data_IF_619697338317
#
_entry.id   IF_619697338317
#
_cell.length_a   1.000
_cell.length_b   1.000
_cell.length_c   1.000
_cell.angle_alpha   90.00
_cell.angle_beta   90.00
_cell.angle_gamma   90.00
#
_symmetry.space_group_name_H-M   'P 1'
#
loop_
_entity.id
_entity.type
_entity.pdbx_description
1 polymer ?
#
# COMPACT_ATOMS: atom_id res chain seq x y z
N UNK A 1 26.42 6.08 6.19
CA UNK A 1 25.86 6.73 5.55
C UNK A 1 24.47 6.48 5.53
N UNK A 2 24.25 7.29 6.27
CA UNK A 2 22.76 6.73 6.38
C UNK A 2 21.68 7.22 4.83
N UNK A 3 20.81 6.37 4.27
CA UNK A 3 20.13 6.16 3.26
C UNK A 3 18.99 6.51 3.27
N UNK A 4 19.02 8.19 2.79
CA UNK A 4 18.04 9.05 2.92
C UNK A 4 16.68 8.01 1.78
N UNK A 5 15.79 7.68 2.61
CA UNK A 5 14.76 7.75 1.97
C UNK A 5 13.91 8.74 1.35
N UNK A 6 13.08 8.87 0.65
CA UNK A 6 12.43 9.84 -0.14
C UNK A 6 11.04 9.24 -0.21
N UNK A 7 10.02 9.75 0.69
CA UNK A 7 8.56 9.37 0.27
C UNK A 7 7.37 10.24 0.06
N UNK A 8 6.53 10.38 -0.90
CA UNK A 8 5.72 11.07 -0.96
C UNK A 8 4.01 11.28 -0.28
N UNK A 9 4.52 10.58 0.88
CA UNK A 9 3.56 10.39 1.90
C UNK A 9 2.41 11.78 2.24
N UNK A 10 2.57 12.83 1.85
CA UNK A 10 2.04 13.70 2.06
C UNK A 10 1.59 14.45 0.59
N UNK A 11 1.96 13.81 -0.78
CA UNK A 11 1.55 14.65 -2.23
C UNK A 11 2.13 15.01 -2.11
N UNK A 12 3.93 15.08 -1.58
CA UNK A 12 5.11 15.98 -1.84
C UNK A 12 6.77 15.21 -1.50
N UNK A 13 7.13 15.12 -2.37
CA UNK A 13 8.66 14.38 -2.14
C UNK A 13 9.25 14.48 -0.79
N UNK A 14 9.50 14.09 0.22
CA UNK A 14 9.72 14.77 1.79
C UNK A 14 10.77 13.06 2.23
N UNK A 15 12.01 13.86 2.90
CA UNK A 15 12.73 12.84 3.97
C UNK A 15 12.02 12.09 4.76
N UNK A 16 11.60 10.62 4.89
CA UNK A 16 10.88 9.16 5.96
C UNK A 16 11.47 9.71 7.24
N UNK A 17 11.87 11.06 7.79
CA UNK A 17 12.69 11.27 8.98
C UNK A 17 11.58 12.79 9.43
N UNK A 18 11.30 13.11 8.35
CA UNK A 18 10.50 14.33 8.40
C UNK A 18 9.02 14.94 8.30
N UNK A 19 8.73 13.22 7.91
CA UNK A 19 7.15 12.98 8.06
C UNK A 19 6.57 12.65 8.86
N UNK A 20 5.63 13.45 9.94
CA UNK A 20 5.12 13.68 10.91
C UNK A 20 3.74 12.22 10.98
N UNK A 21 4.59 11.06 10.50
CA UNK A 21 3.17 9.85 10.38
C UNK A 21 4.20 8.40 10.38
N UNK A 22 3.61 7.48 10.57
CA UNK A 22 4.45 5.86 10.17
C UNK A 22 4.50 5.55 8.89
N UNK A 23 5.45 5.75 8.73
CA UNK A 23 5.55 4.81 6.92
C UNK A 23 6.69 3.89 7.40
N UNK A 24 6.24 2.83 6.34
CA UNK A 24 7.48 2.12 6.28
C UNK A 24 7.62 2.32 4.19
N UNK A 25 9.05 2.41 4.16
CA UNK A 25 9.17 2.36 2.77
C UNK A 25 10.32 1.49 2.43
N UNK A 26 10.21 1.02 0.92
CA UNK A 26 10.65 -0.30 0.45
C UNK A 26 11.45 0.22 -0.82
N UNK A 27 12.24 0.38 -1.34
CA UNK A 27 13.07 -0.04 -2.67
C UNK A 27 12.56 -1.26 -3.61
N UNK A 28 13.18 -1.30 -4.70
CA UNK A 28 12.82 -2.37 -5.49
C UNK A 28 13.71 -3.03 -5.71
N UNK A 29 14.72 -2.63 -5.34
CA UNK A 29 15.75 -3.74 -5.01
C UNK A 29 15.49 -4.72 -3.45
N UNK A 30 15.30 -3.76 -2.84
CA UNK A 30 14.65 -4.29 -1.53
C UNK A 30 13.63 -5.26 -1.60
N UNK A 31 12.42 -4.80 -2.25
CA UNK A 31 11.64 -5.77 -2.25
C UNK A 31 11.82 -7.08 -3.82
N UNK A 32 12.54 -6.89 -4.39
CA UNK A 32 12.99 -7.60 -4.99
C UNK A 32 14.31 -8.89 -4.32
N UNK A 33 15.09 -8.44 -3.39
CA UNK A 33 15.91 -9.18 -2.73
C UNK A 33 15.04 -10.05 -1.57
N UNK A 34 13.84 -9.50 -1.10
CA UNK A 34 12.58 -10.38 0.10
C UNK A 34 12.13 -10.79 -0.76
N UNK A 35 12.27 -11.17 -2.46
CA UNK A 35 10.69 -11.84 -3.11
C UNK A 35 9.58 -11.60 -2.65
N UNK A 36 9.58 -10.01 -2.61
CA UNK A 36 8.03 -9.30 -1.96
C UNK A 36 7.74 -8.49 -3.20
N UNK A 37 7.93 -9.18 -4.84
CA UNK A 37 7.46 -8.40 -5.94
C UNK A 37 5.89 -8.19 -6.27
N UNK A 38 5.15 -9.00 -5.58
CA UNK A 38 3.67 -8.85 -5.56
C UNK A 38 2.70 -8.26 -4.34
N UNK A 39 1.39 -7.77 -4.52
CA UNK A 39 0.75 -7.72 -3.08
C UNK A 39 0.90 -8.53 -2.36
N UNK A 40 0.38 -10.12 -2.91
CA UNK A 40 0.39 -10.74 -1.49
C UNK A 40 1.63 -10.97 -0.89
N UNK A 41 2.76 -11.01 -1.56
CA UNK A 41 4.17 -11.24 -0.62
C UNK A 41 4.39 -9.75 0.38
N UNK A 42 3.90 -8.83 -0.15
CA UNK A 42 4.42 -7.59 0.62
C UNK A 42 4.36 -7.55 2.25
N UNK A 43 3.56 -8.56 2.52
CA UNK A 43 3.28 -9.15 4.23
C UNK A 43 4.57 -9.43 5.18
N UNK A 44 5.59 -10.18 3.97
CA UNK A 44 6.91 -10.19 4.37
C UNK A 44 7.56 -9.54 4.66
N UNK A 45 7.55 -7.90 4.12
CA UNK A 45 8.52 -6.72 4.64
C UNK A 45 7.86 -6.26 5.65
N UNK A 46 6.00 -6.31 5.34
CA UNK A 46 5.09 -5.24 6.34
C UNK A 46 4.25 -6.83 7.25
N UNK A 47 4.49 -6.33 8.75
CA UNK A 47 3.60 -7.53 9.42
C UNK A 47 2.40 -7.13 9.66
N UNK A 48 2.23 -5.66 9.90
CA UNK A 48 1.17 -5.44 10.18
C UNK A 48 -0.30 -5.42 8.76
N UNK A 49 0.65 -5.94 7.50
CA UNK A 49 -0.17 -6.03 6.27
C UNK A 49 -0.53 -7.58 6.10
N UNK A 50 -1.77 -7.76 6.01
CA UNK A 50 -2.45 -8.90 5.89
C UNK A 50 -2.87 -9.14 4.05
N UNK A 51 -2.75 -9.91 3.48
CA UNK A 51 -3.01 -10.19 1.77
C UNK A 51 -4.08 -11.44 2.18
N UNK A 52 -4.94 -11.43 1.78
CA UNK A 52 -5.80 -12.89 1.77
C UNK A 52 -6.66 -12.63 0.26
N UNK A 53 -7.33 -13.49 -0.38
CA UNK A 53 -7.69 -14.02 -1.55
C UNK A 53 -9.59 -13.98 -0.59
N UNK A 54 -10.68 -12.99 -1.61
CA UNK A 54 -11.65 -13.31 -1.29
C UNK A 54 -12.40 -14.76 -2.20
N UNK A 55 -13.11 -15.35 -1.73
CA UNK A 55 -13.79 -16.89 -2.14
C UNK A 55 -13.78 -16.90 -4.00
N UNK A 56 -13.89 -15.49 -4.35
CA UNK A 56 -14.40 -15.01 -6.07
C UNK A 56 -12.56 -14.43 -6.96
N UNK A 57 -11.51 -14.72 -5.73
CA UNK A 57 -10.38 -14.42 -5.78
C UNK A 57 -9.94 -12.33 -6.54
N UNK A 58 -10.63 -12.07 -5.11
CA UNK A 58 -10.04 -10.72 -5.39
C UNK A 58 -9.40 -10.37 -4.31
N UNK A 59 -8.72 -9.54 -4.15
CA UNK A 59 -7.56 -9.41 -3.38
C UNK A 59 -8.26 -8.50 -2.24
N UNK A 60 -8.04 -8.94 -0.94
CA UNK A 60 -8.82 -8.52 0.43
C UNK A 60 -7.25 -7.88 0.87
N UNK A 61 -7.03 -6.47 1.84
CA UNK A 61 -5.67 -5.92 2.31
C UNK A 61 -6.54 -5.53 3.59
N UNK A 62 -5.54 -6.16 4.36
CA UNK A 62 -5.85 -5.82 6.03
C UNK A 62 -5.15 -5.04 6.54
N UNK A 63 -4.55 -4.00 7.09
CA UNK A 63 -3.72 -3.34 7.89
C UNK A 63 -3.99 -2.59 9.34
N UNK A 64 -2.58 -3.91 10.23
CA UNK A 64 -2.90 -3.65 11.68
C UNK A 64 -4.47 -4.29 12.21
N UNK A 65 -4.75 -5.08 11.13
CA UNK A 65 -6.38 -5.49 11.90
C UNK A 65 -7.63 -5.26 10.99
N UNK A 66 -7.16 -3.78 10.62
CA UNK A 66 -8.06 -3.54 9.87
C UNK A 66 -8.34 -3.52 8.46
N UNK A 67 -9.47 -4.52 7.95
CA UNK A 67 -9.49 -4.52 7.03
C UNK A 67 -11.15 -4.70 6.43
N UNK A 68 -11.93 -4.65 5.40
CA UNK A 68 -13.06 -5.34 5.18
C UNK A 68 -13.15 -6.52 3.95
N UNK A 69 -13.64 -7.45 4.10
CA UNK A 69 -13.82 -8.68 3.63
C UNK A 69 -15.33 -8.61 3.27
N UNK A 70 -14.84 -8.67 1.77
CA UNK A 70 -16.15 -8.72 0.87
C UNK A 70 -15.97 -9.66 -0.18
N UNK A 71 -17.16 -10.19 -0.37
CA UNK A 71 -17.02 -11.40 -1.88
C UNK A 71 -16.90 -10.90 -3.28
N UNK A 72 -17.49 -9.72 -2.79
CA UNK A 72 -17.90 -8.79 -4.31
C UNK A 72 -16.34 -8.29 -4.71
N UNK A 73 -16.13 -8.34 -6.46
CA UNK A 73 -15.08 -7.71 -7.05
C UNK A 73 -15.33 -6.64 -6.90
N UNK A 74 -16.60 -5.67 -6.90
CA UNK A 74 -16.77 -4.34 -7.29
C UNK A 74 -16.79 -3.77 -5.34
N UNK A 75 -16.79 -4.70 -4.26
CA UNK A 75 -16.01 -3.81 -3.05
C UNK A 75 -15.04 -2.48 -2.98
N UNK A 76 -15.63 -1.48 -1.78
CA UNK A 76 -15.04 -0.90 -1.97
C UNK A 76 -13.54 -1.17 -0.45
N UNK A 77 -12.62 -1.34 -0.75
CA UNK A 77 -11.82 -1.87 0.11
C UNK A 77 -11.42 -0.70 1.66
N UNK A 78 -11.05 -1.56 2.69
CA UNK A 78 -10.74 -0.47 3.93
C UNK A 78 -9.77 -0.04 3.80
N UNK A 79 -8.38 -0.61 3.00
CA UNK A 79 -7.27 -0.31 2.93
C UNK A 79 -7.24 -0.10 1.16
N UNK A 80 -6.75 1.12 1.39
CA UNK A 80 -6.92 1.60 -0.64
C UNK A 80 -5.16 1.31 -0.74
N UNK A 81 -4.92 1.01 -2.59
CA UNK A 81 -3.89 0.58 -2.82
C UNK A 81 -3.63 1.97 -4.16
N UNK A 82 -2.62 2.86 -4.05
CA UNK A 82 -2.26 3.70 -4.80
C UNK A 82 -1.49 3.26 -5.68
N UNK A 83 -1.58 3.64 -7.38
CA UNK A 83 -0.49 3.55 -7.65
C UNK A 83 0.03 5.01 -8.43
N UNK A 84 1.06 5.04 -8.68
CA UNK A 84 1.04 6.31 -8.80
C UNK A 84 0.65 7.91 -8.63
N UNK A 85 0.22 7.45 -7.41
CA UNK A 85 -0.92 8.92 -6.81
C UNK A 85 -2.16 8.77 -7.48
N UNK A 86 -2.52 7.58 -7.93
CA UNK A 86 -3.78 7.22 -8.33
C UNK A 86 -4.64 6.26 -7.61
N UNK A 87 -5.59 6.52 -6.84
CA UNK A 87 -6.40 5.36 -6.15
C UNK A 87 -6.85 4.08 -6.72
N UNK A 88 -6.51 3.06 -6.71
CA UNK A 88 -7.27 1.87 -7.46
C UNK A 88 -8.72 1.96 -6.42
N UNK A 89 -10.38 2.01 -7.47
CA UNK A 89 -11.57 1.68 -6.08
C UNK A 89 -11.26 0.56 -6.35
N UNK A 90 -11.14 -0.34 -6.58
CA UNK A 90 -11.34 -2.00 -6.48
C UNK A 90 -10.11 -2.80 -6.00
N UNK A 91 -10.04 -3.40 -4.69
CA UNK A 91 -9.00 -4.03 -4.78
C UNK A 91 -8.50 -5.20 -5.95
N UNK A 92 -9.53 -5.83 -7.17
CA UNK A 92 -8.85 -6.53 -7.83
C UNK A 92 -7.86 -5.74 -8.81
N UNK A 93 -8.01 -4.37 -9.05
CA UNK A 93 -7.30 -4.03 -9.96
C UNK A 93 -5.57 -3.59 -8.94
N UNK A 94 -5.22 -3.86 -7.78
CA UNK A 94 -4.10 -4.17 -7.27
C UNK A 94 -3.55 -5.53 -7.51
N UNK A 95 -4.15 -6.37 -8.26
CA UNK A 95 -3.66 -7.67 -8.86
C UNK A 95 -2.22 -7.68 -9.64
N UNK A 96 -2.23 -6.32 -10.62
CA UNK A 96 -1.40 -6.32 -11.53
C UNK A 96 -0.07 -5.38 -10.96
N UNK A 97 -0.62 -4.49 -9.97
CA UNK A 97 0.14 -3.01 -9.78
C UNK A 97 1.30 -3.83 -8.67
N UNK A 98 1.94 -5.29 -9.03
CA UNK A 98 3.46 -5.86 -8.35
C UNK A 98 4.27 -5.33 -9.51
N UNK A 99 3.79 -5.33 -10.39
CA UNK A 99 4.84 -5.26 -11.45
C UNK A 99 5.67 -4.19 -12.35
N UNK A 100 6.85 -4.32 -12.42
CA UNK A 100 8.28 -3.05 -12.22
C UNK A 100 8.09 -1.87 -11.16
N UNK A 101 8.08 -2.64 -9.95
CA UNK A 101 7.86 -1.50 -9.32
C UNK A 101 9.29 -0.85 -8.64
N UNK A 102 9.69 0.38 -8.81
CA UNK A 102 10.49 1.20 -8.37
C UNK A 102 10.78 1.30 -6.80
N UNK A 103 9.69 1.29 -5.90
CA UNK A 103 8.97 1.86 -4.42
C UNK A 103 7.86 1.01 -4.15
N UNK A 104 8.01 0.37 -2.79
CA UNK A 104 6.37 0.55 -2.43
C UNK A 104 6.50 2.04 -0.52
N UNK A 105 5.66 2.37 -0.64
CA UNK A 105 5.49 2.84 0.74
C UNK A 105 3.67 2.89 1.43
N UNK A 106 4.31 2.25 2.51
CA UNK A 106 2.64 1.81 3.60
C UNK A 106 3.12 2.54 4.48
N UNK A 107 1.62 3.46 4.52
CA UNK A 107 1.36 4.24 5.43
C UNK A 107 0.10 3.95 6.37
N UNK A 108 0.39 4.04 7.69
CA UNK A 108 -0.53 3.51 8.73
C UNK A 108 -0.90 4.78 9.36
N UNK A 109 -2.18 4.46 9.92
CA UNK A 109 -3.26 5.59 10.63
C UNK A 109 -3.53 6.44 9.84
N UNK A 110 -4.78 7.78 10.45
CA UNK A 110 -5.28 7.89 9.66
C UNK A 110 -5.32 8.54 8.70
N UNK A 111 -5.52 9.21 7.07
CA UNK A 111 -5.23 10.25 6.25
C UNK A 111 -6.26 10.44 5.74
N UNK A 112 -7.19 11.23 6.71
CA UNK A 112 -8.63 11.17 6.15
C UNK A 112 -8.62 13.02 5.00
N UNK A 113 -7.58 13.91 5.04
CA UNK A 113 -7.19 15.27 4.90
C UNK A 113 -6.89 15.25 3.80
N UNK A 114 -5.73 13.95 3.37
CA UNK A 114 -4.76 14.44 2.56
C UNK A 114 -5.16 13.26 1.06
N UNK A 115 -6.21 12.07 1.24
CA UNK A 115 -6.56 11.28 0.35
C UNK A 115 -7.97 11.02 -0.11
N UNK A 116 -9.08 11.73 0.39
CA UNK A 116 -10.16 11.98 0.00
C UNK A 116 -10.97 10.64 0.60
N UNK A 117 -12.14 10.83 0.68
CA UNK A 117 -13.50 9.82 0.63
C UNK A 117 -13.77 8.29 0.40
N UNK A 118 -13.28 7.54 1.22
CA UNK A 118 -14.02 6.28 0.92
C UNK A 118 -13.52 5.22 1.89
N UNK A 119 -12.73 5.33 2.73
CA UNK A 119 -11.99 4.38 3.75
C UNK A 119 -12.03 5.11 5.24
N UNK A 120 -12.95 3.78 5.93
CA UNK A 120 -13.69 4.08 7.24
C UNK A 120 -12.09 4.35 8.10
N UNK A 121 -11.12 4.23 7.85
CA UNK A 121 -9.43 4.04 8.86
C UNK A 121 -8.55 4.35 7.92
N UNK A 122 -8.26 5.61 7.01
CA UNK A 122 -7.33 5.52 5.97
C UNK A 122 -6.03 4.91 5.78
N UNK A 123 -5.43 4.03 4.98
CA UNK A 123 -4.15 3.08 4.88
C UNK A 123 -3.47 2.82 3.78
N UNK A 124 -3.06 3.35 3.63
CA UNK A 124 -2.55 3.50 2.05
C UNK A 124 -0.99 2.59 2.07
N UNK A 125 -1.00 1.88 0.59
CA UNK A 125 0.17 1.21 -0.38
C UNK A 125 0.72 2.22 -1.36
N UNK A 126 1.21 3.01 -1.79
CA UNK A 126 2.12 3.43 -2.54
C UNK A 126 2.98 2.74 -3.73
N UNK A 127 1.99 2.25 -4.61
CA UNK A 127 3.80 1.97 -5.99
C UNK A 127 4.01 2.93 -6.79
N UNK A 128 5.38 2.88 -7.05
CA UNK A 128 5.64 3.35 -7.93
C UNK A 128 6.57 2.96 -8.96
N UNK A 129 6.22 3.33 -10.47
CA UNK A 129 7.12 2.46 -11.29
C UNK A 129 7.75 3.00 -12.06
N UNK A 130 8.53 2.04 -12.96
CA UNK A 130 9.57 2.61 -13.58
C UNK A 130 9.55 3.26 -14.74
#
# INVERSE_FOLDING_TARGET
>A
MIEEITVTAQRRSESLNRVPMTISAFSGDTLARAGAVSPESLGKLVPSLVYTKSAYGAPVFTLRGVGYYDYSISAVPAVTVYVDEVPLPYSRMSQFAGNDVQRVEVLKGPQGTLYGVTSRFVRQTTIWRT
#
